data_IF_470564721048
#
_entry.id   IF_470564721048
#
_cell.length_a   1.000
_cell.length_b   1.000
_cell.length_c   1.000
_cell.angle_alpha   90.00
_cell.angle_beta   90.00
_cell.angle_gamma   90.00
#
_symmetry.space_group_name_H-M   'P 1'
#
loop_
_entity.id
_entity.type
_entity.pdbx_description
1 polymer ?
#
# COMPACT_ATOMS: atom_id res chain seq x y z
N UNK A 1 16.72 -54.87 23.60
CA UNK A 1 16.76 -54.34 21.87
C UNK A 1 16.49 -53.33 22.13
N UNK A 2 17.01 -52.05 22.00
CA UNK A 2 16.14 -50.97 22.14
C UNK A 2 15.82 -50.16 20.80
N UNK A 3 14.64 -50.31 20.21
CA UNK A 3 14.03 -49.74 18.84
C UNK A 3 14.00 -48.23 18.87
N UNK A 4 15.33 -47.50 18.44
CA UNK A 4 15.20 -46.38 18.18
C UNK A 4 14.43 -45.73 16.98
N UNK A 5 13.07 -44.97 17.50
CA UNK A 5 12.18 -44.98 16.83
C UNK A 5 12.72 -43.35 16.53
N UNK A 6 13.81 -42.97 15.17
CA UNK A 6 13.49 -41.32 15.02
C UNK A 6 11.85 -41.06 14.49
N UNK A 7 11.41 -39.89 14.84
CA UNK A 7 10.43 -39.35 14.23
C UNK A 7 10.54 -38.81 12.68
N UNK A 8 9.49 -39.48 12.44
CA UNK A 8 9.33 -38.92 10.78
C UNK A 8 9.02 -37.06 10.19
N UNK A 9 10.32 -36.47 10.57
CA UNK A 9 10.38 -35.04 10.41
C UNK A 9 11.24 -34.28 9.86
N UNK A 10 10.88 -34.26 8.36
CA UNK A 10 11.74 -33.29 7.72
C UNK A 10 11.84 -32.97 6.40
N UNK A 11 10.96 -33.85 5.49
CA UNK A 11 10.72 -33.43 3.77
C UNK A 11 10.12 -32.59 3.73
N UNK A 12 8.95 -32.43 4.76
CA UNK A 12 8.00 -31.43 4.57
C UNK A 12 8.19 -30.15 4.96
N UNK A 13 9.29 -30.02 5.84
CA UNK A 13 10.02 -28.60 7.04
C UNK A 13 10.67 -27.94 5.80
N UNK A 14 11.75 -28.71 4.93
CA UNK A 14 12.87 -28.47 3.96
C UNK A 14 11.82 -27.53 2.98
N UNK A 15 11.10 -28.19 2.43
CA UNK A 15 10.25 -27.62 1.42
C UNK A 15 9.52 -26.69 1.69
N UNK A 16 9.22 -26.30 2.70
CA UNK A 16 8.33 -25.07 3.17
C UNK A 16 9.34 -24.27 3.63
N UNK A 17 10.45 -24.17 3.71
CA UNK A 17 11.48 -23.01 4.62
C UNK A 17 11.89 -22.58 3.07
N UNK A 18 12.09 -23.34 2.27
CA UNK A 18 12.64 -23.50 0.67
C UNK A 18 11.88 -22.03 0.24
N UNK A 19 10.40 -22.72 0.19
CA UNK A 19 9.25 -21.63 -0.74
C UNK A 19 9.22 -20.32 0.09
N UNK A 20 8.96 -20.07 1.49
CA UNK A 20 9.07 -19.11 2.34
C UNK A 20 10.39 -17.87 2.00
N UNK A 21 11.86 -18.54 2.09
CA UNK A 21 12.84 -17.77 1.57
C UNK A 21 12.94 -17.29 0.83
N UNK A 22 12.28 -18.46 -0.72
CA UNK A 22 12.46 -18.11 -2.04
C UNK A 22 11.65 -16.63 -2.26
N UNK A 23 10.37 -17.24 -1.69
CA UNK A 23 9.24 -15.81 -1.72
C UNK A 23 9.45 -14.56 -1.07
N UNK A 24 10.26 -14.55 -0.06
CA UNK A 24 10.57 -13.56 0.68
C UNK A 24 11.38 -12.35 0.21
N UNK A 25 12.89 -13.51 -0.37
CA UNK A 25 14.04 -12.59 -1.33
C UNK A 25 13.50 -12.03 -2.48
N UNK A 26 12.62 -12.55 -3.57
CA UNK A 26 11.78 -12.20 -4.27
C UNK A 26 11.47 -11.11 -4.57
N UNK A 27 10.31 -10.81 -2.82
CA UNK A 27 9.32 -10.11 -2.75
C UNK A 27 10.57 -8.93 -2.43
N UNK A 28 11.19 -8.99 -1.83
CA UNK A 28 12.36 -7.97 -1.31
C UNK A 28 12.98 -6.84 -2.16
N UNK A 29 13.62 -8.06 -2.89
CA UNK A 29 14.47 -7.79 -4.06
C UNK A 29 13.83 -6.95 -5.49
N UNK A 30 12.39 -7.20 -5.56
CA UNK A 30 11.60 -6.29 -6.48
C UNK A 30 11.11 -5.44 -5.72
N UNK A 31 11.16 -4.99 -4.34
CA UNK A 31 10.49 -3.64 -3.53
C UNK A 31 11.98 -3.10 -3.60
N UNK A 32 13.52 -3.44 -3.19
CA UNK A 32 13.84 -2.48 -3.42
C UNK A 32 14.13 -1.95 -4.82
N UNK A 33 14.49 -2.79 -5.65
CA UNK A 33 14.33 -2.59 -7.20
C UNK A 33 13.05 -1.50 -8.01
N UNK A 34 12.05 -1.83 -7.43
CA UNK A 34 10.99 -0.43 -7.68
C UNK A 34 10.81 0.54 -7.15
N UNK A 35 11.01 0.61 -5.56
CA UNK A 35 11.27 1.87 -4.52
C UNK A 35 12.29 2.55 -5.15
N UNK A 36 13.69 2.11 -5.60
CA UNK A 36 15.23 2.82 -5.72
C UNK A 36 14.73 3.21 -7.45
N UNK A 37 14.32 2.54 -8.78
CA UNK A 37 13.95 2.90 -9.83
C UNK A 37 12.86 4.18 -9.53
N UNK A 38 11.81 4.04 -8.73
CA UNK A 38 10.82 5.33 -8.73
C UNK A 38 11.54 6.29 -8.16
N UNK A 39 12.63 6.32 -7.09
CA UNK A 39 13.16 7.33 -6.12
C UNK A 39 14.35 8.39 -7.40
N UNK A 40 14.88 7.15 -8.33
CA UNK A 40 15.71 7.45 -9.55
C UNK A 40 15.49 8.92 -10.33
N UNK A 41 14.25 7.62 -10.78
CA UNK A 41 13.66 7.83 -12.19
C UNK A 41 12.78 10.06 -11.57
N UNK A 42 12.34 9.31 -10.10
CA UNK A 42 11.32 10.98 -10.55
C UNK A 42 12.36 12.00 -10.03
N UNK A 43 13.46 11.57 -9.53
CA UNK A 43 14.58 12.74 -8.68
C UNK A 43 14.98 13.30 -10.08
N UNK A 44 15.21 12.61 -11.22
CA UNK A 44 15.40 13.42 -12.77
C UNK A 44 14.61 13.53 -13.54
N UNK A 45 13.14 13.65 -13.00
CA UNK A 45 12.08 14.60 -13.87
C UNK A 45 11.71 12.71 -14.78
N UNK A 46 11.75 11.78 -14.62
CA UNK A 46 11.78 10.68 -15.19
C UNK A 46 12.52 10.94 -16.98
N UNK A 47 13.52 11.74 -16.72
CA UNK A 47 14.52 11.86 -17.62
C UNK A 47 15.76 10.71 -18.28
N UNK A 48 15.66 9.65 -17.10
CA UNK A 48 16.77 8.87 -17.09
C UNK A 48 15.79 7.36 -17.00
N UNK A 49 15.99 6.07 -17.91
CA UNK A 49 15.72 5.25 -17.47
C UNK A 49 16.48 4.21 -18.34
N UNK A 50 16.20 2.65 -18.16
CA UNK A 50 16.33 1.83 -19.12
C UNK A 50 16.80 1.76 -20.32
N UNK A 51 15.56 2.37 -20.72
CA UNK A 51 15.55 2.52 -22.46
C UNK A 51 14.87 3.18 -23.22
N UNK A 52 14.95 3.84 -24.13
CA UNK A 52 14.02 4.45 -24.98
C UNK A 52 13.14 3.83 -26.07
N UNK A 53 11.95 4.26 -26.74
CA UNK A 53 11.22 3.58 -27.71
C UNK A 53 10.86 5.26 -28.76
N UNK A 54 11.44 4.96 -30.02
CA UNK A 54 11.13 6.17 -30.91
C UNK A 54 9.47 6.18 -30.66
N UNK A 55 9.13 7.36 -30.82
CA UNK A 55 7.52 7.79 -31.36
C UNK A 55 7.04 7.23 -32.67
N UNK A 56 5.89 6.80 -32.80
CA UNK A 56 4.94 6.70 -31.37
C UNK A 56 5.50 5.78 -30.19
N UNK A 57 5.66 4.50 -30.50
CA UNK A 57 5.92 3.57 -29.60
C UNK A 57 6.31 3.90 -28.26
N UNK A 58 7.01 5.16 -27.57
CA UNK A 58 7.36 5.68 -26.45
C UNK A 58 5.58 6.21 -26.07
N UNK A 59 4.62 6.96 -26.26
CA UNK A 59 4.02 7.23 -26.20
C UNK A 59 2.31 6.25 -25.76
N UNK A 60 3.01 5.22 -26.53
CA UNK A 60 1.66 3.92 -26.23
C UNK A 60 2.18 3.47 -25.02
N UNK A 61 3.44 3.11 -24.91
CA UNK A 61 4.18 2.12 -24.15
C UNK A 61 3.92 3.43 -23.13
N UNK A 62 4.27 4.47 -22.87
CA UNK A 62 4.34 5.23 -21.14
C UNK A 62 2.46 5.42 -20.74
N UNK A 63 1.88 5.19 -21.73
CA UNK A 63 0.44 5.43 -21.55
C UNK A 63 -0.65 4.08 -20.72
N UNK A 64 0.62 2.91 -21.61
CA UNK A 64 0.42 1.76 -20.76
C UNK A 64 1.27 1.69 -19.20
N UNK A 65 2.26 2.07 -19.76
CA UNK A 65 3.02 1.79 -18.03
C UNK A 65 2.30 2.40 -16.55
N UNK A 66 1.60 3.17 -17.13
CA UNK A 66 1.25 4.61 -16.01
C UNK A 66 -0.09 4.25 -15.98
N UNK A 67 -1.21 3.56 -16.77
CA UNK A 67 -2.28 3.43 -16.55
C UNK A 67 -2.29 1.62 -16.45
N UNK A 68 -1.30 1.22 -16.21
CA UNK A 68 -1.29 -0.61 -15.51
C UNK A 68 -1.19 -0.46 -14.39
N UNK A 69 -0.29 0.60 -13.37
CA UNK A 69 0.09 0.65 -12.05
C UNK A 69 -1.48 0.75 -11.12
N UNK A 70 -2.43 1.76 -11.63
CA UNK A 70 -3.45 2.27 -10.97
C UNK A 70 -4.68 0.90 -11.40
N UNK A 71 -4.97 1.01 -12.18
CA UNK A 71 -5.26 -0.37 -12.79
C UNK A 71 -5.44 -1.89 -12.35
N UNK A 72 -4.60 -2.62 -12.66
CA UNK A 72 -3.77 -3.67 -12.05
C UNK A 72 -3.69 -4.02 -10.50
N UNK A 73 -3.02 -2.90 -10.03
CA UNK A 73 -3.10 -2.79 -8.44
C UNK A 73 -4.52 -3.18 -8.14
N UNK A 74 -5.40 -1.92 -8.39
CA UNK A 74 -6.66 -1.81 -7.96
C UNK A 74 -7.51 -3.49 -8.12
N UNK A 75 -7.42 -3.81 -9.53
CA UNK A 75 -8.23 -5.08 -9.64
C UNK A 75 -7.49 -6.23 -8.74
N UNK A 76 -6.19 -6.08 -8.05
CA UNK A 76 -5.77 -7.17 -7.96
C UNK A 76 -5.68 -7.34 -5.79
N UNK A 77 -6.67 -6.06 -5.41
CA UNK A 77 -7.26 -6.15 -4.43
C UNK A 77 -8.51 -6.70 -4.31
N UNK A 78 -9.45 -6.48 -5.86
CA UNK A 78 -10.94 -7.16 -5.55
C UNK A 78 -11.05 -8.38 -5.43
N UNK A 79 -12.10 -9.25 -4.97
CA UNK A 79 -11.79 -11.06 -4.29
C UNK A 79 -11.51 -11.62 -5.76
N UNK A 80 -11.87 -11.28 -7.00
CA UNK A 80 -11.38 -12.31 -7.87
C UNK A 80 -9.92 -11.56 -8.19
N UNK A 81 -9.12 -10.88 -7.48
CA UNK A 81 -7.75 -10.28 -8.01
C UNK A 81 -6.87 -11.22 -7.02
N UNK A 82 -7.54 -11.08 -5.56
CA UNK A 82 -7.09 -12.35 -4.58
C UNK A 82 -7.10 -13.33 -4.81
N UNK A 83 -8.30 -13.90 -5.47
CA UNK A 83 -8.15 -15.43 -5.69
C UNK A 83 -6.95 -15.91 -6.93
N UNK A 84 -6.73 -14.95 -7.59
CA UNK A 84 -5.73 -15.00 -8.81
C UNK A 84 -4.46 -15.32 -7.88
N UNK A 85 -4.35 -14.21 -7.44
CA UNK A 85 -2.89 -13.71 -5.93
C UNK A 85 -2.95 -15.36 -5.93
N UNK A 86 -3.92 -15.74 -4.85
CA UNK A 86 -3.43 -17.04 -4.41
C UNK A 86 -3.25 -18.06 -4.73
N UNK A 87 -3.27 -18.30 -6.29
CA UNK A 87 -3.21 -19.06 -7.09
C UNK A 87 -2.09 -19.40 -7.16
N UNK A 88 -0.93 -18.39 -7.39
CA UNK A 88 0.25 -18.08 -8.20
C UNK A 88 1.28 -19.11 -7.20
N UNK A 89 0.74 -19.01 -6.08
CA UNK A 89 1.90 -19.77 -4.67
C UNK A 89 1.52 -21.51 -4.84
N UNK A 90 2.52 -21.95 -4.50
CA UNK A 90 2.30 -23.91 -4.29
C UNK A 90 1.30 -24.08 -3.78
N UNK A 91 0.42 -25.47 -3.77
CA UNK A 91 -0.66 -25.67 -3.44
C UNK A 91 -0.31 -25.79 -1.95
N UNK A 92 -1.47 -25.05 -1.37
CA UNK A 92 -1.69 -24.79 -0.02
C UNK A 92 -1.14 -23.56 0.57
N UNK A 93 -0.68 -22.58 0.30
CA UNK A 93 0.24 -21.87 0.56
C UNK A 93 -0.37 -20.50 0.03
N UNK A 94 -0.74 -20.64 -0.82
CA UNK A 94 -1.42 -19.59 -1.44
C UNK A 94 -1.89 -18.64 -0.49
N UNK A 95 -3.04 -18.47 0.11
CA UNK A 95 -3.38 -17.62 1.50
C UNK A 95 -2.84 -17.04 2.39
N UNK A 96 -1.47 -17.97 2.83
CA UNK A 96 -0.52 -17.18 3.47
C UNK A 96 0.71 -16.37 2.86
N UNK A 97 0.53 -16.97 1.92
CA UNK A 97 1.76 -15.72 1.24
C UNK A 97 0.91 -14.84 0.02
N UNK A 98 -0.16 -14.49 0.12
CA UNK A 98 -1.10 -13.50 -0.41
C UNK A 98 -0.53 -12.43 0.30
N UNK A 99 -0.03 -11.65 1.09
CA UNK A 99 0.45 -10.31 0.72
C UNK A 99 1.89 -10.28 0.17
N UNK A 100 2.53 -11.69 0.42
CA UNK A 100 3.77 -11.62 0.00
C UNK A 100 4.30 -11.50 -1.26
N UNK A 101 2.89 -11.84 -2.16
CA UNK A 101 3.14 -12.27 -4.19
C UNK A 101 2.16 -10.65 -4.34
N UNK A 102 1.38 -10.17 -3.66
CA UNK A 102 0.77 -8.90 -3.87
C UNK A 102 1.84 -7.88 -4.03
N UNK A 103 2.92 -7.82 -2.90
CA UNK A 103 3.70 -6.76 -2.88
C UNK A 103 4.62 -6.85 -3.68
N UNK A 104 5.08 -8.31 -4.14
CA UNK A 104 5.96 -8.49 -5.42
C UNK A 104 5.15 -7.96 -6.59
N UNK A 105 3.82 -8.47 -7.15
CA UNK A 105 3.31 -7.91 -8.16
C UNK A 105 3.40 -6.38 -8.23
N UNK A 106 2.91 -5.72 -7.10
CA UNK A 106 3.09 -4.43 -6.83
C UNK A 106 4.54 -3.89 -7.23
N UNK A 107 5.62 -4.60 -6.34
CA UNK A 107 6.94 -3.53 -6.59
C UNK A 107 7.47 -4.00 -8.30
N UNK A 108 7.13 -4.78 -9.04
CA UNK A 108 7.05 -5.56 -10.41
C UNK A 108 6.42 -4.20 -11.01
N UNK A 109 5.23 -3.79 -10.66
CA UNK A 109 4.80 -2.92 -11.63
C UNK A 109 5.17 -1.39 -11.32
N UNK A 110 5.58 -0.99 -10.00
CA UNK A 110 6.38 0.08 -10.14
C UNK A 110 7.59 0.09 -10.60
N UNK A 111 8.35 -1.12 -10.78
CA UNK A 111 9.45 -1.54 -11.46
C UNK A 111 9.46 -1.04 -12.82
N UNK A 112 8.49 -1.90 -13.36
CA UNK A 112 8.03 -1.37 -15.01
C UNK A 112 8.03 -0.06 -15.20
N UNK A 113 7.34 0.74 -14.77
CA UNK A 113 6.86 1.87 -14.92
C UNK A 113 8.10 3.03 -14.46
N UNK A 114 8.69 2.81 -13.74
CA UNK A 114 9.97 3.92 -13.30
C UNK A 114 10.97 3.01 -14.13
N UNK A 115 11.86 2.15 -14.73
CA UNK A 115 12.84 1.68 -14.88
C UNK A 115 12.23 1.29 -16.59
N UNK A 116 11.47 0.93 -17.35
CA UNK A 116 11.03 1.13 -18.53
C UNK A 116 10.14 2.24 -19.31
N UNK A 117 10.16 3.39 -18.39
CA UNK A 117 9.32 4.73 -18.80
C UNK A 117 10.37 5.20 -20.15
N UNK A 118 10.16 5.85 -21.51
CA UNK A 118 10.54 6.54 -22.64
C UNK A 118 10.46 7.54 -22.19
N UNK A 119 11.50 8.71 -21.96
CA UNK A 119 11.76 9.60 -21.60
C UNK A 119 11.51 10.88 -23.03
N UNK A 120 10.58 11.49 -22.47
CA UNK A 120 10.18 12.73 -24.24
C UNK A 120 11.37 14.01 -24.43
N UNK A 121 12.52 13.69 -23.67
CA UNK A 121 13.92 14.51 -23.97
C UNK A 121 13.58 15.94 -23.63
N UNK A 122 12.65 16.26 -22.85
CA UNK A 122 12.27 17.83 -22.62
C UNK A 122 12.04 17.63 -21.57
N UNK A 123 13.24 19.07 -20.72
CA UNK A 123 13.71 19.30 -19.27
C UNK A 123 12.94 20.73 -19.44
N UNK A 124 11.83 20.89 -18.59
CA UNK A 124 10.94 22.09 -18.06
C UNK A 124 11.86 23.08 -17.63
N UNK A 125 12.28 22.94 -15.96
CA UNK A 125 13.08 23.19 -15.17
C UNK A 125 14.09 22.20 -14.62
N UNK A 126 15.20 22.84 -14.07
CA UNK A 126 15.78 21.79 -12.91
C UNK A 126 16.69 23.08 -11.87
N UNK A 127 16.64 22.09 -10.57
CA UNK A 127 16.63 23.05 -9.49
C UNK A 127 18.79 22.90 -9.58
N UNK A 128 18.63 24.70 -9.23
CA UNK A 128 20.26 24.52 -9.24
C UNK A 128 20.78 25.10 -8.08
N UNK A 129 21.72 24.99 -7.50
CA UNK A 129 21.83 26.11 -5.94
C UNK A 129 20.90 25.67 -5.08
N UNK A 130 20.90 26.65 -3.95
CA UNK A 130 20.38 26.64 -2.66
C UNK A 130 18.91 25.73 -3.22
N UNK A 131 18.44 26.71 -4.19
CA UNK A 131 16.74 25.92 -4.63
C UNK A 131 16.95 24.27 -4.81
N UNK A 132 17.70 24.00 -5.30
CA UNK A 132 18.45 22.43 -5.35
C UNK A 132 18.29 21.50 -4.00
N UNK A 133 19.22 22.49 -2.97
CA UNK A 133 19.59 21.59 -1.40
C UNK A 133 17.88 21.90 -0.75
N UNK A 134 17.09 22.92 -1.11
CA UNK A 134 15.84 23.04 -0.77
C UNK A 134 14.96 21.69 -1.07
N UNK A 135 14.84 21.50 -2.42
CA UNK A 135 14.21 20.57 -3.26
C UNK A 135 14.96 18.93 -2.82
N UNK A 136 16.14 19.32 -2.16
CA UNK A 136 16.48 17.67 -1.96
C UNK A 136 15.89 17.23 -0.57
N UNK A 137 16.26 18.46 0.32
CA UNK A 137 15.46 17.94 1.82
C UNK A 137 14.18 17.90 1.44
N UNK A 138 13.55 18.31 0.95
CA UNK A 138 12.15 18.12 1.34
C UNK A 138 11.42 16.41 0.27
N UNK A 139 12.44 16.27 -0.59
CA UNK A 139 12.00 15.16 -1.54
C UNK A 139 12.42 13.78 -0.08
N UNK A 140 13.62 14.01 0.44
CA UNK A 140 14.08 12.83 0.68
C UNK A 140 13.25 12.88 2.33
N UNK A 141 12.71 14.36 2.79
CA UNK A 141 11.52 14.71 4.26
C UNK A 141 10.63 13.26 3.46
N UNK A 142 10.10 13.92 2.32
CA UNK A 142 8.73 13.26 1.72
C UNK A 142 8.98 11.39 1.51
N UNK A 143 9.72 11.09 1.03
CA UNK A 143 10.33 9.68 1.35
C UNK A 143 10.59 9.18 2.74
N UNK A 144 10.70 10.15 3.91
CA UNK A 144 10.72 9.43 5.15
C UNK A 144 9.40 9.86 5.70
N UNK A 145 8.74 10.46 5.39
CA UNK A 145 7.24 10.79 5.55
C UNK A 145 6.40 9.28 5.32
N UNK A 146 6.64 8.64 3.86
CA UNK A 146 6.37 7.81 3.08
C UNK A 146 6.27 6.39 4.38
N UNK A 147 8.07 6.33 4.43
CA UNK A 147 8.37 5.06 5.34
C UNK A 147 7.25 5.14 6.82
N UNK A 148 7.59 6.19 7.25
CA UNK A 148 6.82 6.08 8.32
C UNK A 148 5.61 6.23 8.16
N UNK A 149 4.89 6.27 7.34
CA UNK A 149 3.74 6.33 7.22
C UNK A 149 3.31 4.60 7.08
N UNK A 150 3.96 4.08 6.18
CA UNK A 150 3.62 2.79 5.62
C UNK A 150 4.39 1.68 7.29
N UNK A 151 5.25 2.16 8.25
CA UNK A 151 5.39 1.68 9.39
C UNK A 151 4.33 2.02 10.64
N UNK A 152 3.44 3.35 10.35
CA UNK A 152 2.48 3.31 11.31
C UNK A 152 1.22 2.70 11.31
N UNK A 153 1.15 2.01 9.18
CA UNK A 153 0.16 1.22 8.71
C UNK A 153 0.18 -0.39 8.68
N UNK A 154 1.51 -0.59 9.67
CA UNK A 154 2.16 -2.14 9.99
C UNK A 154 2.81 -2.45 9.08
N UNK A 155 4.58 -1.91 8.93
CA UNK A 155 5.48 -2.48 8.00
C UNK A 155 5.15 -3.64 7.11
N UNK A 156 4.97 -4.50 8.26
CA UNK A 156 4.86 -5.70 7.62
C UNK A 156 4.12 -6.19 6.51
N UNK A 157 2.96 -5.56 6.06
CA UNK A 157 1.97 -5.79 5.35
C UNK A 157 2.14 -4.96 4.48
N UNK A 158 3.05 -3.63 4.28
CA UNK A 158 3.57 -2.85 3.04
C UNK A 158 4.32 -3.59 2.36
N UNK A 159 5.57 -3.75 3.46
CA UNK A 159 6.72 -4.81 2.53
C UNK A 159 6.99 -5.96 2.03
N UNK A 160 5.72 -6.78 2.39
CA UNK A 160 5.35 -8.27 2.40
C UNK A 160 5.93 -9.59 3.09
N UNK A 161 6.32 -8.64 4.32
CA UNK A 161 7.19 -9.73 5.34
C UNK A 161 5.98 -10.16 5.57
N UNK A 162 4.78 -10.42 5.89
CA UNK A 162 3.81 -10.67 6.69
C UNK A 162 3.40 -12.19 6.15
N UNK A 163 3.79 -12.35 4.68
CA UNK A 163 3.48 -13.36 4.51
C UNK A 163 4.39 -14.71 4.87
N UNK A 164 5.54 -14.28 3.73
CA UNK A 164 6.46 -15.79 3.95
C UNK A 164 7.29 -15.75 5.52
N UNK A 165 7.42 -14.77 6.47
CA UNK A 165 7.60 -14.77 7.84
C UNK A 165 6.92 -15.86 8.43
N UNK A 166 5.45 -15.41 8.26
CA UNK A 166 4.63 -16.68 8.69
C UNK A 166 4.37 -18.18 8.70
N UNK A 167 4.67 -18.33 6.77
CA UNK A 167 4.51 -19.58 5.94
C UNK A 167 6.13 -19.97 7.04
N UNK A 168 6.88 -19.23 7.26
CA UNK A 168 8.47 -20.12 7.19
C UNK A 168 8.13 -20.40 8.77
N UNK A 169 7.84 -19.89 10.15
CA UNK A 169 7.48 -20.37 10.83
C UNK A 169 6.65 -21.06 11.39
N UNK A 170 5.22 -21.33 10.34
CA UNK A 170 4.47 -22.31 10.20
C UNK A 170 3.39 -21.95 10.87
N UNK A 171 3.15 -20.81 10.81
CA UNK A 171 2.11 -20.31 11.81
C UNK A 171 0.64 -19.95 10.82
N UNK A 172 0.05 -19.53 11.44
CA UNK A 172 -1.35 -19.08 10.69
C UNK A 172 -1.89 -17.18 10.55
N UNK A 173 -2.01 -16.90 9.20
CA UNK A 173 -1.90 -16.14 8.80
C UNK A 173 -2.85 -15.06 9.48
N UNK A 174 -2.51 -13.70 10.24
CA UNK A 174 -3.43 -12.83 11.04
C UNK A 174 -2.86 -11.62 10.62
N UNK A 175 -4.17 -11.05 9.58
CA UNK A 175 -3.81 -9.64 9.57
C UNK A 175 -3.57 -8.32 10.71
N UNK A 176 -3.25 -7.28 10.58
CA UNK A 176 -2.68 -6.58 11.47
C UNK A 176 -4.45 -5.77 12.06
N UNK A 177 -4.67 -5.05 13.24
CA UNK A 177 -5.90 -4.39 13.01
C UNK A 177 -5.57 -3.11 12.51
N UNK A 178 -7.05 -2.44 12.12
CA UNK A 178 -6.79 -0.54 11.26
C UNK A 178 -6.17 -0.01 12.07
N UNK A 179 -5.29 0.70 11.05
CA UNK A 179 -4.20 1.90 11.71
C UNK A 179 -5.22 2.72 12.68
N UNK A 180 -4.88 3.40 13.67
CA UNK A 180 -5.82 4.50 14.31
C UNK A 180 -4.68 5.38 14.66
N UNK A 181 -3.35 4.85 14.98
CA UNK A 181 -2.32 5.58 15.93
C UNK A 181 -1.00 6.66 14.85
N UNK A 182 -0.17 7.21 15.45
CA UNK A 182 0.85 7.74 14.80
C UNK A 182 -0.03 8.49 13.79
N UNK A 183 0.45 8.59 12.57
CA UNK A 183 -0.23 9.45 11.51
C UNK A 183 -1.69 9.05 11.10
N UNK A 184 -2.22 8.27 11.24
CA UNK A 184 -3.49 8.08 11.22
C UNK A 184 -4.08 8.52 11.95
N UNK A 185 -3.48 9.29 13.11
CA UNK A 185 -4.34 10.12 13.77
C UNK A 185 -4.95 11.47 13.70
N UNK A 186 -3.88 11.80 12.72
CA UNK A 186 -4.10 12.88 11.96
C UNK A 186 -4.56 13.61 10.86
N UNK A 187 -4.42 12.06 9.80
CA UNK A 187 -5.36 12.00 8.62
C UNK A 187 -5.88 10.78 8.47
N UNK A 188 -6.98 10.39 7.42
CA UNK A 188 -6.98 8.61 7.31
C UNK A 188 -6.12 8.11 6.53
N UNK A 189 -5.47 9.14 5.79
CA UNK A 189 -4.71 8.88 4.43
C UNK A 189 -3.31 8.90 4.28
N UNK A 190 -2.29 8.95 5.61
CA UNK A 190 -1.36 9.68 5.37
C UNK A 190 0.20 8.57 4.57
N UNK A 191 -0.35 7.61 4.08
CA UNK A 191 0.67 6.57 2.81
C UNK A 191 0.32 7.19 1.66
N UNK A 192 -1.07 8.20 1.57
CA UNK A 192 -1.57 8.55 0.33
C UNK A 192 -1.07 10.23 0.05
N UNK A 193 -0.82 10.64 1.21
CA UNK A 193 -0.54 12.16 1.23
C UNK A 193 0.65 12.24 0.92
N UNK A 194 1.37 11.54 1.96
CA UNK A 194 3.48 11.56 1.69
C UNK A 194 3.76 11.27 0.16
N UNK A 195 3.31 9.81 -0.52
CA UNK A 195 3.24 9.88 -1.68
C UNK A 195 3.33 10.41 -2.67
N UNK A 196 2.07 11.28 -2.33
CA UNK A 196 1.64 12.63 -3.26
C UNK A 196 2.61 13.86 -3.15
N UNK A 197 3.33 14.03 -1.87
CA UNK A 197 4.48 14.70 -1.94
C UNK A 197 5.66 14.42 -2.72
N UNK A 198 6.00 13.04 -2.64
CA UNK A 198 7.19 12.38 -3.01
C UNK A 198 7.21 12.54 -4.56
N UNK A 199 5.85 12.92 -4.84
CA UNK A 199 5.85 13.16 -6.75
C UNK A 199 5.45 14.64 -7.41
N UNK A 200 5.80 15.51 -6.20
CA UNK A 200 5.96 16.96 -6.23
C UNK A 200 6.79 17.53 -5.76
N UNK A 201 7.86 17.22 -5.16
CA UNK A 201 8.96 17.27 -4.39
C UNK A 201 10.66 17.35 -5.28
N UNK A 202 9.78 16.61 -6.46
CA UNK A 202 11.04 16.47 -7.31
C UNK A 202 11.55 17.60 -7.95
N UNK A 203 13.55 17.51 -7.46
CA UNK A 203 14.25 18.91 -8.45
C UNK A 203 14.43 18.99 -9.54
N UNK A 204 13.69 18.21 -11.08
CA UNK A 204 13.56 18.31 -11.74
C UNK A 204 12.27 17.69 -12.47
N UNK A 205 11.63 18.74 -13.17
CA UNK A 205 10.44 19.50 -14.01
C UNK A 205 10.75 18.53 -15.48
N UNK A 206 9.63 17.94 -15.83
CA UNK A 206 9.45 17.54 -17.31
C UNK A 206 7.55 17.26 -17.49
N UNK A 207 7.52 17.47 -18.66
CA UNK A 207 6.49 16.82 -18.88
C UNK A 207 6.00 15.77 -18.70
N UNK A 208 6.75 14.51 -18.62
CA UNK A 208 6.72 13.49 -18.29
C UNK A 208 6.46 12.95 -16.71
N UNK A 209 7.12 13.78 -15.67
CA UNK A 209 7.12 13.84 -14.61
C UNK A 209 5.56 14.23 -14.23
N UNK A 210 5.26 15.40 -14.41
CA UNK A 210 4.15 16.31 -14.81
C UNK A 210 2.86 15.08 -14.71
N UNK A 211 2.69 14.63 -15.72
CA UNK A 211 1.85 13.40 -16.21
C UNK A 211 2.11 12.31 -15.51
N UNK A 212 2.89 11.81 -14.40
CA UNK A 212 3.22 11.14 -13.39
C UNK A 212 2.46 11.39 -12.16
N UNK A 213 2.96 12.74 -11.55
CA UNK A 213 2.51 13.64 -10.79
C UNK A 213 1.33 13.72 -10.48
N UNK A 214 0.35 14.33 -11.73
CA UNK A 214 -0.99 14.40 -12.16
C UNK A 214 -1.70 13.05 -11.90
N UNK A 215 -1.26 12.21 -12.37
CA UNK A 215 -2.18 10.60 -12.38
C UNK A 215 -2.05 10.31 -11.12
N UNK A 216 -1.27 9.92 -10.37
CA UNK A 216 -0.72 9.42 -9.04
C UNK A 216 -1.49 10.29 -8.34
N UNK A 217 -1.60 11.67 -8.13
CA UNK A 217 -1.97 12.44 -7.49
C UNK A 217 -3.79 12.21 -7.19
N UNK A 218 -3.64 12.14 -8.51
CA UNK A 218 -5.37 11.33 -8.80
C UNK A 218 -5.91 10.14 -8.07
N UNK A 219 -5.14 9.28 -8.40
CA UNK A 219 -5.02 7.59 -7.73
C UNK A 219 -4.87 7.96 -6.60
N UNK A 220 -4.49 8.70 -5.71
CA UNK A 220 -3.71 9.19 -4.45
C UNK A 220 -5.01 9.79 -4.07
N UNK A 221 -5.99 10.73 -4.35
CA UNK A 221 -7.22 11.01 -3.89
C UNK A 221 -8.56 9.99 -3.92
N UNK A 222 -8.75 9.42 -5.08
CA UNK A 222 -9.73 8.84 -5.44
C UNK A 222 -9.73 7.20 -5.24
N UNK A 223 -8.05 6.23 -5.07
CA UNK A 223 -8.03 4.85 -4.71
C UNK A 223 -8.71 4.79 -2.83
N UNK A 224 -8.11 5.62 -2.14
CA UNK A 224 -8.95 5.03 -0.70
C UNK A 224 -9.99 5.42 -0.17
N UNK A 225 -10.92 6.25 -1.42
CA UNK A 225 -12.53 6.21 -1.35
C UNK A 225 -12.77 4.38 -1.17
N UNK A 226 -12.49 3.71 -2.19
CA UNK A 226 -12.93 2.32 -2.27
C UNK A 226 -12.27 1.46 -0.79
N UNK A 227 -11.32 1.78 -0.57
CA UNK A 227 -10.59 1.50 0.54
C UNK A 227 -11.24 1.79 1.87
N UNK A 228 -12.08 2.48 2.00
CA UNK A 228 -12.39 2.92 3.30
C UNK A 228 -13.83 2.42 3.48
N UNK A 229 -14.61 2.11 1.84
CA UNK A 229 -15.70 1.81 1.80
C UNK A 229 -15.56 0.08 2.10
N UNK A 230 -14.36 -0.75 1.43
CA UNK A 230 -13.88 -1.85 2.13
C UNK A 230 -14.01 -1.87 4.04
N UNK A 231 -13.31 -1.12 4.21
CA UNK A 231 -12.85 -0.93 5.54
C UNK A 231 -14.61 -1.10 6.47
N UNK A 232 -15.51 -0.04 5.87
CA UNK A 232 -16.56 -0.33 6.13
C UNK A 232 -17.33 -1.06 6.87
N UNK A 233 -17.41 -2.22 5.16
CA UNK A 233 -17.43 -3.43 5.12
C UNK A 233 -17.10 -4.53 6.39
N UNK A 234 -15.62 -4.21 6.45
CA UNK A 234 -14.71 -5.27 7.42
C UNK A 234 -15.29 -4.34 9.04
N UNK A 235 -14.96 -3.58 9.28
CA UNK A 235 -14.57 -3.15 10.95
C UNK A 235 -16.37 -1.81 11.50
N UNK A 236 -17.09 -1.78 9.86
CA UNK A 236 -18.48 -1.04 10.69
C UNK A 236 -18.76 0.03 11.85
N UNK A 237 -19.37 -0.13 12.00
CA UNK A 237 -19.08 1.42 13.23
C UNK A 237 -17.78 2.02 14.19
N UNK A 238 -16.86 0.84 13.92
CA UNK A 238 -15.56 1.17 14.09
C UNK A 238 -15.02 2.59 13.94
N UNK A 239 -15.30 2.07 12.00
CA UNK A 239 -14.63 3.02 11.07
C UNK A 239 -15.24 4.11 11.04
N UNK A 240 -16.47 4.10 10.94
CA UNK A 240 -17.46 5.55 11.30
C UNK A 240 -17.12 5.91 12.56
N UNK A 241 -16.53 5.47 13.48
CA UNK A 241 -16.83 6.75 14.37
C UNK A 241 -15.11 7.46 14.35
N UNK A 242 -14.45 6.50 14.06
CA UNK A 242 -12.45 6.59 13.37
C UNK A 242 -13.17 8.15 12.52
N UNK A 243 -13.58 7.76 11.12
CA UNK A 243 -13.98 8.86 10.07
C UNK A 243 -14.62 9.98 10.38
N UNK A 244 -15.45 9.61 11.63
CA UNK A 244 -15.63 11.17 12.22
C UNK A 244 -14.61 11.94 12.92
N UNK A 245 -14.20 11.60 13.12
CA UNK A 245 -12.76 11.89 14.51
C UNK A 245 -11.79 12.52 13.52
N UNK A 246 -11.26 11.95 12.40
CA UNK A 246 -10.07 11.82 11.93
C UNK A 246 -10.34 12.30 10.74
N UNK A 247 -9.75 13.60 9.83
CA UNK A 247 -9.89 14.07 8.36
C UNK A 247 -9.39 13.41 7.40
N UNK A 248 -9.89 12.80 6.38
CA UNK A 248 -9.76 12.56 5.15
C UNK A 248 -8.33 12.74 4.64
N UNK A 249 -7.62 13.71 4.59
CA UNK A 249 -6.61 14.06 3.61
C UNK A 249 -5.66 14.72 4.64
N UNK A 250 -5.60 16.03 4.06
CA UNK A 250 -4.60 17.11 4.88
C UNK A 250 -5.01 16.70 6.64
N UNK A 251 -4.52 17.26 7.81
CA UNK A 251 -4.81 17.67 9.23
C UNK A 251 -5.03 18.77 9.85
N UNK A 252 -6.28 19.43 9.12
CA UNK A 252 -7.30 20.13 9.34
C UNK A 252 -7.38 19.95 10.97
N UNK A 253 -7.30 21.03 11.65
CA UNK A 253 -8.05 21.29 12.47
C UNK A 253 -9.82 21.45 12.14
N UNK A 254 -10.12 20.19 12.56
CA UNK A 254 -11.74 19.83 12.42
C UNK A 254 -12.16 21.08 13.52
N UNK A 255 -13.53 21.14 12.85
CA UNK A 255 -14.96 21.90 14.10
C UNK A 255 -14.85 21.58 15.03
N UNK A 256 -14.62 22.46 16.81
CA UNK A 256 -14.97 21.71 17.68
C UNK A 256 -16.48 21.52 17.87
N UNK A 257 -16.76 19.83 17.96
CA UNK A 257 -18.13 20.06 18.29
C UNK A 257 -18.84 20.70 19.36
N UNK A 258 -20.05 21.35 18.92
CA UNK A 258 -20.57 22.00 20.13
C UNK A 258 -21.21 20.50 20.35
N UNK A 259 -21.21 20.50 21.94
CA UNK A 259 -21.94 19.26 22.53
C UNK A 259 -23.27 19.72 23.17
N UNK A 260 -23.74 18.91 21.64
CA UNK A 260 -25.28 18.56 21.35
C UNK A 260 -25.49 17.62 22.45
N UNK A 261 -26.14 17.78 23.56
CA UNK A 261 -26.50 16.69 24.49
C UNK A 261 -27.82 15.79 24.45
N UNK A 262 -27.95 14.95 25.51
CA UNK A 262 -28.98 14.50 25.98
C UNK A 262 -28.91 12.90 24.90
N UNK A 263 -28.38 12.22 26.22
CA UNK A 263 -29.08 10.62 26.05
C UNK A 263 -30.84 11.00 26.02
N UNK A 264 -31.24 10.54 24.67
CA UNK A 264 -32.76 9.81 25.14
C UNK A 264 -32.67 8.47 25.68
N UNK A 265 -32.60 8.67 27.44
CA UNK A 265 -32.75 7.63 28.03
C UNK A 265 -33.70 6.53 27.31
N UNK A 266 -33.64 5.64 27.12
CA UNK A 266 -34.78 4.77 26.55
C UNK A 266 -35.96 4.66 27.99
N UNK A 267 -37.34 4.92 27.50
CA UNK A 267 -37.96 5.20 28.79
C UNK A 267 -38.38 3.63 29.41
N UNK A 268 -38.06 3.31 30.38
CA UNK A 268 -38.35 1.85 31.32
C UNK A 268 -40.26 1.67 30.91
N UNK A 269 -40.01 1.17 29.53
CA UNK A 269 -41.40 0.47 29.29
C UNK A 269 -41.63 -0.75 30.69
N UNK A 270 -41.89 -0.81 31.19
CA UNK A 270 -42.65 -1.99 32.17
C UNK A 270 -42.83 -3.19 32.22
N UNK A 271 -42.20 -4.15 32.29
CA UNK A 271 -42.66 -5.61 31.47
C UNK A 271 -43.77 -5.94 32.82
N UNK A 272 -44.95 -6.24 32.31
CA UNK A 272 -46.17 -6.82 32.32
C UNK A 272 -45.88 -8.13 32.50
N UNK A 273 -45.49 -8.76 33.21
CA UNK A 273 -45.63 -10.51 34.00
C UNK A 273 -47.09 -10.53 33.62
N UNK A 274 -48.15 -11.37 32.73
CA UNK A 274 -48.92 -11.81 33.22
C UNK A 274 -49.10 -13.46 33.13
N UNK A 275 -49.25 -13.47 34.42
CA UNK A 275 -49.59 -15.09 34.71
C UNK A 275 -51.20 -15.37 34.75
N UNK A 276 -51.46 -16.57 34.45
CA UNK A 276 -52.83 -17.33 34.83
C UNK A 276 -53.67 -17.07 33.12
N UNK A 277 -54.60 -17.71 32.89
CA UNK A 277 -54.90 -19.43 32.87
C UNK A 277 -55.98 -19.80 31.53
N UNK A 278 -56.16 -20.54 30.89
CA UNK A 278 -57.04 -20.86 29.93
C UNK A 278 -56.52 -22.15 29.01
#
# INVERSE_FOLDING_TARGET
>A
MGADSSPPADRGRGGRTLVAVGYGVICHAAFVAGVGAMIVAMYFGMSRSLGTLSAPWGWIANTALLAQFPVVHSLLLTGRGRALVNRLAPRGTGPTLAPTTFVTLASLQVFALFALWSPSGTIWWQAHGTALGVLDVLYASAWVLLGKAMFDAGLSVQIGTLGWLTLLRGRRLVYPKMPTSGLFRLMRQPIYVAFTLTVWTVPTWTPDQLAVAATFTMYCLIAPLFKEARYRRIHGSEFDNYARRVPYWLPWPGRPRSPSGRHCEPAAGRVRISRRQG
#
